data_IF_398722439053
#
_entry.id   IF_398722439053
#
_cell.length_a   1.000
_cell.length_b   1.000
_cell.length_c   1.000
_cell.angle_alpha   90.00
_cell.angle_beta   90.00
_cell.angle_gamma   90.00
#
_symmetry.space_group_name_H-M   'P 1'
#
loop_
_entity.id
_entity.type
_entity.pdbx_description
1 polymer ?
#
# COMPACT_ATOMS: atom_id res chain seq x y z
N UNK A 1 12.22 -6.19 20.64
CA UNK A 1 11.34 -7.18 20.08
C UNK A 1 10.58 -7.97 21.32
N UNK A 2 10.68 -7.63 22.89
CA UNK A 2 9.80 -8.53 23.69
C UNK A 2 8.33 -7.71 24.33
N UNK A 3 7.85 -7.19 23.70
CA UNK A 3 6.84 -6.86 24.68
C UNK A 3 5.62 -7.96 23.66
N UNK A 4 5.80 -8.18 22.43
CA UNK A 4 4.96 -9.02 21.68
C UNK A 4 4.89 -10.25 22.44
N UNK A 5 5.93 -11.25 22.88
CA UNK A 5 5.91 -12.28 23.04
C UNK A 5 5.24 -12.65 24.58
N UNK A 6 5.70 -11.17 25.49
CA UNK A 6 4.82 -11.13 26.80
C UNK A 6 3.06 -11.18 26.37
N UNK A 7 2.22 -11.15 25.43
CA UNK A 7 1.18 -11.18 25.66
C UNK A 7 1.18 -12.54 24.99
N UNK A 8 1.72 -13.08 24.68
CA UNK A 8 1.21 -14.36 23.92
C UNK A 8 1.07 -15.52 25.34
N UNK A 9 1.87 -15.47 26.24
CA UNK A 9 2.30 -16.07 27.43
C UNK A 9 1.28 -15.95 28.71
N UNK A 10 0.45 -14.73 28.83
CA UNK A 10 -0.18 -14.83 30.23
C UNK A 10 -1.79 -15.01 30.00
N UNK A 11 -2.07 -15.05 28.80
CA UNK A 11 -3.90 -15.32 28.75
C UNK A 11 -4.69 -16.66 28.39
N UNK A 12 -3.91 -17.09 27.11
CA UNK A 12 -4.65 -18.62 26.64
C UNK A 12 -3.49 -19.62 25.94
N UNK A 13 -3.59 -20.49 25.66
CA UNK A 13 -2.67 -21.26 24.52
C UNK A 13 -2.90 -20.68 23.40
N UNK A 14 -1.83 -19.33 22.88
CA UNK A 14 -1.81 -18.63 22.28
C UNK A 14 -2.81 -18.87 20.68
N UNK A 15 -3.36 -19.63 20.64
CA UNK A 15 -4.01 -20.02 19.22
C UNK A 15 -6.16 -20.03 19.25
N UNK A 16 -5.72 -20.33 20.86
CA UNK A 16 -7.48 -19.76 21.63
C UNK A 16 -7.75 -18.25 21.70
N UNK A 17 -6.85 -17.99 22.13
CA UNK A 17 -7.02 -16.35 22.00
C UNK A 17 -7.14 -15.44 20.26
N UNK A 18 -6.66 -15.91 19.88
CA UNK A 18 -6.57 -15.11 18.21
C UNK A 18 -8.29 -15.58 17.31
N UNK A 19 -8.72 -16.63 17.92
CA UNK A 19 -9.63 -16.97 17.19
C UNK A 19 -10.82 -16.51 18.25
N UNK A 20 -10.50 -15.99 19.47
CA UNK A 20 -11.90 -15.45 19.92
C UNK A 20 -11.42 -13.71 19.30
N UNK A 21 -10.33 -12.95 20.10
CA UNK A 21 -10.22 -11.79 18.81
C UNK A 21 -11.16 -11.50 18.14
N UNK A 22 -10.60 -12.71 16.53
CA UNK A 22 -11.25 -12.95 15.22
C UNK A 22 -12.55 -12.65 15.40
N UNK A 23 -13.04 -13.27 16.39
CA UNK A 23 -15.02 -13.82 16.24
C UNK A 23 -15.33 -11.99 17.17
N UNK A 24 -14.93 -11.75 17.95
CA UNK A 24 -15.17 -10.44 18.74
C UNK A 24 -14.86 -9.54 17.29
N UNK A 25 -13.97 -9.66 16.75
CA UNK A 25 -13.55 -8.16 15.70
C UNK A 25 -14.95 -8.67 14.80
N UNK A 26 -15.39 -9.37 14.44
CA UNK A 26 -16.31 -10.21 13.65
C UNK A 26 -17.28 -9.04 14.20
N UNK A 27 -18.04 -9.60 15.53
CA UNK A 27 -19.09 -8.81 16.10
C UNK A 27 -19.00 -7.31 16.21
N UNK A 28 -17.67 -6.80 16.33
CA UNK A 28 -17.77 -5.18 16.51
C UNK A 28 -17.88 -4.92 15.03
N UNK A 29 -17.37 -5.24 14.17
CA UNK A 29 -17.75 -4.84 12.70
C UNK A 29 -19.42 -4.70 12.59
N UNK A 30 -19.90 -6.20 12.83
CA UNK A 30 -21.92 -5.92 12.46
C UNK A 30 -22.14 -4.72 13.48
N UNK A 31 -21.55 -4.14 14.82
CA UNK A 31 -22.06 -3.81 15.96
C UNK A 31 -21.58 -1.52 15.10
N UNK A 32 -21.30 -1.88 14.21
CA UNK A 32 -20.63 -0.55 13.43
C UNK A 32 -19.43 0.47 14.37
N UNK A 33 -18.61 -0.62 15.17
CA UNK A 33 -17.50 -0.25 15.84
C UNK A 33 -16.64 -0.53 15.22
N UNK A 34 -15.97 0.04 14.37
CA UNK A 34 -14.93 -0.37 13.74
C UNK A 34 -13.74 -0.41 14.03
N UNK A 35 -13.04 0.96 14.84
CA UNK A 35 -11.72 1.07 15.60
C UNK A 35 -11.35 -0.22 15.97
N UNK A 36 -12.93 -0.52 17.30
CA UNK A 36 -12.84 -1.43 18.28
C UNK A 36 -12.51 -2.86 17.64
N UNK A 37 -12.93 -3.09 16.31
CA UNK A 37 -12.82 -3.78 15.36
C UNK A 37 -11.24 -4.48 14.76
N UNK A 38 -11.07 -3.26 14.54
CA UNK A 38 -9.77 -3.37 14.07
C UNK A 38 -8.77 -3.41 14.31
N UNK A 39 -8.76 -3.17 16.05
CA UNK A 39 -7.60 -3.70 17.12
C UNK A 39 -7.78 -5.05 17.46
N UNK A 40 -9.04 -5.01 17.60
CA UNK A 40 -9.39 -6.87 17.86
C UNK A 40 -8.56 -7.69 16.78
N UNK A 41 -8.81 -7.39 15.22
CA UNK A 41 -8.40 -8.02 14.09
C UNK A 41 -6.24 -8.00 14.12
N UNK A 42 -5.93 -6.69 14.78
CA UNK A 42 -4.70 -6.50 14.73
C UNK A 42 -3.96 -7.91 15.89
N UNK A 43 -4.89 -7.41 17.25
CA UNK A 43 -4.41 -8.53 18.56
C UNK A 43 -4.68 -10.30 17.79
N UNK A 44 -5.71 -10.64 16.91
CA UNK A 44 -5.52 -12.06 16.24
C UNK A 44 -4.58 -11.99 15.20
N UNK A 45 -3.88 -11.55 14.70
CA UNK A 45 -2.73 -10.93 13.82
C UNK A 45 -3.48 -11.57 12.26
N UNK A 46 -4.95 -11.07 12.39
CA UNK A 46 -5.60 -11.05 10.55
C UNK A 46 -5.51 -9.86 10.27
N UNK A 47 -4.20 -10.13 9.40
CA UNK A 47 -3.45 -9.05 8.15
C UNK A 47 -4.68 -8.30 7.47
N UNK A 48 -5.21 -9.38 6.61
CA UNK A 48 -6.65 -9.32 5.41
C UNK A 48 -7.86 -8.13 6.11
N UNK A 49 -8.39 -9.08 6.90
CA UNK A 49 -9.38 -7.78 7.38
C UNK A 49 -9.18 -6.59 7.75
N UNK A 50 -8.06 -6.50 8.52
CA UNK A 50 -6.80 -5.31 8.93
C UNK A 50 -6.99 -4.16 7.83
N UNK A 51 -6.56 -4.58 6.60
CA UNK A 51 -5.91 -3.89 5.66
C UNK A 51 -7.43 -3.56 4.84
N UNK A 52 -8.64 -4.24 4.29
CA UNK A 52 -9.71 -4.34 4.10
C UNK A 52 -10.06 -2.99 4.86
N UNK A 53 -10.16 -3.00 5.98
CA UNK A 53 -10.99 -2.02 6.97
C UNK A 53 -9.98 -0.52 6.88
N UNK A 54 -8.86 -0.69 6.87
CA UNK A 54 -8.20 0.35 6.27
C UNK A 54 -8.58 0.75 4.88
N UNK A 55 -8.31 0.05 4.29
CA UNK A 55 -8.30 0.58 2.68
C UNK A 55 -10.19 1.42 2.68
N UNK A 56 -10.95 0.90 3.19
CA UNK A 56 -11.84 1.32 3.06
C UNK A 56 -11.99 2.96 3.69
N UNK A 57 -11.35 3.13 4.57
CA UNK A 57 -11.02 4.70 4.70
C UNK A 57 -10.53 5.59 3.92
N UNK A 58 -9.36 4.77 3.08
CA UNK A 58 -8.88 5.94 1.50
C UNK A 58 -9.89 6.16 1.00
N UNK A 59 -10.99 5.53 0.93
CA UNK A 59 -12.13 5.61 0.07
C UNK A 59 -12.81 6.98 0.23
N UNK A 60 -12.63 7.57 1.53
CA UNK A 60 -13.54 8.91 1.90
C UNK A 60 -13.09 10.14 2.14
N UNK A 61 -11.96 10.09 1.97
CA UNK A 61 -11.20 11.13 1.94
C UNK A 61 -9.99 11.75 0.47
N UNK A 62 -11.33 13.05 -0.15
CA UNK A 62 -10.77 13.66 -1.24
C UNK A 62 -10.35 14.81 -1.54
N UNK A 63 -8.54 14.26 -1.59
CA UNK A 63 -7.94 15.13 -2.04
C UNK A 63 -6.53 14.05 -2.58
N UNK A 64 -6.28 14.32 -3.90
CA UNK A 64 -5.17 13.49 -4.37
C UNK A 64 -3.45 13.37 -3.88
N UNK A 65 -3.35 14.87 -3.20
CA UNK A 65 -2.44 15.05 -1.94
C UNK A 65 -2.21 14.10 -0.85
N UNK A 66 -3.38 14.09 -0.09
CA UNK A 66 -3.86 13.40 1.04
C UNK A 66 -3.78 11.72 0.48
N UNK A 67 -4.35 11.34 -0.71
CA UNK A 67 -4.42 9.82 -1.33
C UNK A 67 -2.62 9.36 -0.64
N UNK A 68 -2.07 10.20 -1.46
CA UNK A 68 -0.63 9.61 -1.96
C UNK A 68 0.34 9.29 0.18
N UNK A 69 0.02 10.16 0.99
CA UNK A 69 0.41 10.20 2.45
C UNK A 69 -0.73 9.38 3.07
N UNK A 70 -1.82 9.05 2.87
CA UNK A 70 -2.73 8.29 3.30
C UNK A 70 -2.38 6.57 2.79
N UNK A 71 -2.00 6.52 1.87
CA UNK A 71 -1.34 5.48 1.17
C UNK A 71 -0.12 5.14 1.66
N UNK A 72 0.90 5.65 2.03
CA UNK A 72 2.29 5.81 2.51
C UNK A 72 1.69 5.13 4.19
N UNK A 73 1.52 5.95 4.75
CA UNK A 73 0.73 5.17 6.21
C UNK A 73 -0.08 3.99 6.23
N UNK A 74 -0.67 3.66 5.09
CA UNK A 74 -1.51 2.65 5.58
C UNK A 74 -0.30 1.09 5.20
N UNK A 75 0.41 1.30 3.77
CA UNK A 75 1.56 0.47 3.35
C UNK A 75 2.61 -0.02 4.64
N UNK A 76 3.19 1.35 5.61
CA UNK A 76 3.79 1.30 6.56
C UNK A 76 3.62 0.71 7.58
N UNK A 77 2.09 1.00 8.42
CA UNK A 77 1.39 0.03 8.90
C UNK A 77 1.10 -1.32 9.12
N UNK A 78 0.59 -1.64 7.62
CA UNK A 78 0.66 -2.72 7.27
C UNK A 78 1.72 -3.89 7.34
N UNK A 79 2.94 -3.60 7.15
CA UNK A 79 4.33 -4.03 6.88
C UNK A 79 4.60 -4.14 8.20
N UNK A 80 5.07 -3.03 8.85
CA UNK A 80 5.14 -3.45 10.35
C UNK A 80 4.01 -4.19 11.10
N UNK A 81 3.21 -4.26 10.70
CA UNK A 81 1.92 -5.08 11.20
C UNK A 81 2.34 -6.85 10.65
N UNK A 82 2.50 -7.00 10.07
CA UNK A 82 2.92 -8.30 8.95
C UNK A 82 4.51 -8.94 9.53
N UNK A 83 5.36 -8.16 9.82
CA UNK A 83 6.92 -8.17 10.19
C UNK A 83 6.34 -8.59 11.57
N UNK A 84 5.50 -7.87 12.85
CA UNK A 84 5.06 -8.34 14.44
C UNK A 84 4.35 -9.45 14.25
N UNK A 85 3.78 -9.76 13.42
CA UNK A 85 3.24 -11.22 13.48
C UNK A 85 3.69 -12.20 12.99
N UNK A 86 5.23 -11.87 12.12
CA UNK A 86 5.62 -13.14 11.70
C UNK A 86 5.39 -13.72 10.10
N UNK A 87 4.06 -12.88 9.66
CA UNK A 87 3.19 -13.06 8.20
C UNK A 87 4.55 -12.92 7.45
N UNK A 88 4.85 -14.42 6.62
CA UNK A 88 5.63 -14.32 5.43
C UNK A 88 4.98 -14.38 3.73
N UNK A 89 3.69 -14.29 3.87
CA UNK A 89 3.13 -14.26 2.39
C UNK A 89 1.63 -12.99 2.53
N UNK A 90 1.65 -12.10 1.86
CA UNK A 90 0.51 -11.46 1.55
C UNK A 90 -0.62 -11.69 0.88
N UNK A 91 -2.00 -11.26 1.14
CA UNK A 91 -2.94 -11.86 0.58
C UNK A 91 -2.75 -10.44 -0.57
N UNK A 92 -3.68 -10.90 -2.00
CA UNK A 92 -3.27 -10.04 -3.05
C UNK A 92 -3.84 -8.75 -2.75
N UNK A 93 -4.85 -8.47 -2.19
CA UNK A 93 -5.18 -7.18 -2.01
C UNK A 93 -3.87 -6.33 -1.77
N UNK A 94 -3.28 -7.02 -0.37
CA UNK A 94 -1.89 -5.93 -0.08
C UNK A 94 -0.82 -5.99 -0.91
N UNK A 95 -0.82 -7.08 -1.74
CA UNK A 95 0.21 -6.96 -3.14
C UNK A 95 -0.16 -6.02 -3.94
N UNK A 96 -1.03 -6.26 -4.03
CA UNK A 96 -1.92 -4.70 -5.34
C UNK A 96 -1.07 -3.34 -4.70
N UNK A 97 -1.58 -2.97 -3.22
CA UNK A 97 -1.41 -1.67 -2.82
C UNK A 97 -0.07 -1.64 -2.33
N UNK A 98 0.72 -2.24 -2.02
CA UNK A 98 2.07 -2.42 -2.04
C UNK A 98 2.95 -1.97 -3.15
N UNK A 99 2.26 -2.44 -4.53
CA UNK A 99 2.67 -2.31 -6.09
C UNK A 99 2.79 -0.98 -6.37
N UNK A 100 1.10 -0.35 -5.92
CA UNK A 100 0.94 1.30 -6.11
C UNK A 100 1.95 1.78 -5.53
N UNK A 101 1.73 1.71 -4.11
CA UNK A 101 3.68 2.09 -3.54
C UNK A 101 4.59 2.59 -4.46
N UNK A 102 5.02 1.24 -4.32
CA UNK A 102 6.17 1.24 -5.47
C UNK A 102 6.09 2.16 -6.40
N UNK A 103 5.11 1.86 -7.49
CA UNK A 103 4.88 2.79 -8.31
C UNK A 103 5.18 4.20 -8.35
N UNK A 104 4.94 4.73 -6.95
CA UNK A 104 4.51 6.17 -6.67
C UNK A 104 6.19 6.37 -6.80
N UNK A 105 6.49 5.64 -5.74
CA UNK A 105 8.33 5.57 -5.43
C UNK A 105 9.14 5.89 -6.44
N UNK A 106 8.75 5.02 -7.46
CA UNK A 106 9.33 5.17 -8.30
C UNK A 106 9.82 6.15 -9.28
N UNK A 107 8.11 6.65 -9.41
CA UNK A 107 7.26 7.72 -10.29
C UNK A 107 8.59 9.28 -9.77
N UNK A 108 8.68 9.04 -8.00
CA UNK A 108 9.62 10.18 -7.37
C UNK A 108 11.09 10.25 -7.33
N UNK A 109 11.60 8.88 -8.46
CA UNK A 109 12.70 8.23 -8.61
C UNK A 109 13.56 8.03 -6.95
N UNK A 110 12.73 7.29 -6.22
CA UNK A 110 13.33 6.21 -5.04
C UNK A 110 13.24 4.92 -5.54
N UNK A 111 13.90 4.59 -6.33
CA UNK A 111 13.96 3.09 -6.94
C UNK A 111 14.22 2.12 -6.15
N UNK A 112 15.33 2.72 -5.36
CA UNK A 112 16.13 1.75 -4.11
C UNK A 112 14.67 1.31 -3.60
N UNK A 113 14.67 2.36 -2.65
CA UNK A 113 13.03 2.41 -1.65
C UNK A 113 12.28 1.44 -2.24
N UNK A 114 11.63 1.49 -3.50
CA UNK A 114 10.59 0.98 -4.03
C UNK A 114 10.78 -0.64 -4.17
N UNK A 115 12.03 -0.91 -4.75
CA UNK A 115 12.69 -2.43 -4.83
C UNK A 115 12.31 -2.93 -3.67
N UNK A 116 13.05 -2.29 -2.76
CA UNK A 116 13.48 -3.27 -0.91
C UNK A 116 11.48 -3.12 -0.70
N UNK A 117 10.49 -2.66 -1.02
CA UNK A 117 9.06 -3.11 -0.63
C UNK A 117 8.81 -4.08 -1.65
N UNK A 118 9.18 -4.11 -3.23
CA UNK A 118 8.67 -5.09 -3.85
C UNK A 118 9.49 -6.72 -3.10
N UNK A 119 10.61 -6.27 -3.04
CA UNK A 119 11.24 -7.84 -2.09
C UNK A 119 10.61 -8.18 -0.92
N UNK A 120 10.22 -7.18 -0.13
CA UNK A 120 9.18 -7.87 1.09
C UNK A 120 7.88 -8.74 0.70
N UNK A 121 7.50 -8.48 -0.37
CA UNK A 121 6.40 -9.40 -0.99
C UNK A 121 6.88 -10.70 -1.20
N UNK A 122 7.97 -11.05 -0.87
CA UNK A 122 8.23 -12.43 -0.98
C UNK A 122 8.06 -13.18 -2.69
N UNK A 123 7.97 -12.07 -3.49
CA UNK A 123 8.58 -12.43 -4.97
C UNK A 123 9.71 -12.37 -5.41
N UNK A 124 10.02 -13.45 -6.10
CA UNK A 124 11.42 -14.07 -6.69
C UNK A 124 11.85 -12.79 -7.02
N UNK A 125 13.70 -12.88 -6.72
CA UNK A 125 14.19 -11.46 -6.81
C UNK A 125 14.49 -10.73 -8.43
N UNK A 126 14.03 -12.03 -8.85
CA UNK A 126 14.17 -11.65 -10.52
C UNK A 126 12.55 -11.28 -10.77
N UNK A 127 11.48 -11.46 -10.04
CA UNK A 127 9.97 -10.87 -10.36
C UNK A 127 10.13 -9.71 -10.09
N UNK A 128 10.58 -8.63 -8.81
CA UNK A 128 10.59 -7.64 -8.05
C UNK A 128 11.43 -7.11 -9.10
N UNK A 129 12.62 -7.61 -9.74
CA UNK A 129 13.16 -6.90 -10.55
C UNK A 129 12.44 -6.54 -11.69
N UNK A 130 12.35 -7.39 -12.51
CA UNK A 130 11.02 -7.61 -13.53
C UNK A 130 9.99 -6.44 -13.47
N UNK A 131 9.15 -6.25 -12.23
CA UNK A 131 8.48 -5.59 -11.98
C UNK A 131 8.69 -3.92 -11.95
N UNK A 132 9.65 -3.60 -11.14
CA UNK A 132 10.70 -2.44 -11.52
C UNK A 132 10.89 -1.76 -12.87
N UNK A 133 11.48 -2.93 -13.31
CA UNK A 133 12.32 -2.22 -14.64
C UNK A 133 10.85 -1.98 -15.84
N UNK A 134 9.93 -2.82 -15.48
CA UNK A 134 8.40 -2.10 -16.54
C UNK A 134 8.28 -1.00 -15.68
N UNK A 135 7.79 -0.70 -14.31
CA UNK A 135 7.17 0.51 -13.76
C UNK A 135 8.42 1.70 -14.19
N UNK A 136 9.80 1.57 -14.35
CA UNK A 136 10.60 2.69 -15.00
C UNK A 136 10.29 2.77 -16.25
N UNK A 137 10.25 1.88 -16.77
CA UNK A 137 9.96 2.09 -18.82
C UNK A 137 8.47 2.97 -18.73
N UNK A 138 7.46 2.57 -18.18
CA UNK A 138 6.25 3.37 -18.53
C UNK A 138 6.26 4.51 -17.85
N UNK A 139 6.94 4.78 -16.70
CA UNK A 139 7.21 6.24 -16.23
C UNK A 139 8.37 6.79 -17.21
N UNK A 140 9.20 6.66 -17.83
CA UNK A 140 10.29 6.81 -18.69
C UNK A 140 9.22 7.36 -20.08
N UNK A 141 8.53 6.56 -20.34
CA UNK A 141 7.47 6.45 -21.74
C UNK A 141 6.49 7.78 -21.36
N UNK A 142 5.81 7.55 -19.83
CA UNK A 142 4.86 8.77 -19.90
C UNK A 142 5.67 10.11 -19.64
N UNK A 143 6.82 10.32 -19.19
CA UNK A 143 7.49 11.51 -19.34
C UNK A 143 7.72 11.97 -20.70
N UNK A 144 8.50 11.37 -20.99
CA UNK A 144 8.39 11.58 -23.11
C UNK A 144 7.32 11.78 -23.85
N UNK A 145 6.60 10.93 -23.35
CA UNK A 145 4.84 11.67 -23.81
C UNK A 145 4.63 12.92 -23.45
N UNK A 146 4.65 13.15 -22.09
CA UNK A 146 4.51 14.82 -21.86
C UNK A 146 4.88 15.79 -21.95
N UNK A 147 6.13 15.53 -22.14
CA UNK A 147 7.12 16.78 -23.05
C UNK A 147 7.14 16.62 -24.37
N UNK A 148 6.41 15.40 -25.17
CA UNK A 148 6.15 15.72 -26.36
C UNK A 148 4.98 16.32 -26.68
N UNK A 149 3.81 16.07 -25.78
CA UNK A 149 2.44 16.54 -25.65
C UNK A 149 2.76 18.32 -25.63
N UNK A 150 3.65 18.46 -24.51
CA UNK A 150 4.06 20.17 -23.82
C UNK A 150 4.64 20.72 -25.12
N UNK A 151 5.39 20.16 -25.62
CA UNK A 151 6.11 20.94 -26.92
C UNK A 151 5.48 20.89 -28.19
N UNK A 152 4.47 20.26 -28.90
CA UNK A 152 3.60 19.99 -29.64
C UNK A 152 2.41 21.19 -29.45
N UNK A 153 2.09 21.28 -28.52
CA UNK A 153 1.44 22.16 -28.16
C UNK A 153 1.57 23.85 -28.17
N UNK A 154 2.84 24.33 -27.47
CA UNK A 154 3.19 25.26 -27.47
C UNK A 154 4.08 25.57 -29.21
N UNK A 155 3.85 24.60 -30.21
CA UNK A 155 4.25 24.71 -31.63
C UNK A 155 2.74 24.81 -32.14
N UNK A 156 1.54 24.06 -31.49
CA UNK A 156 0.18 24.76 -32.78
C UNK A 156 -0.04 25.93 -31.97
N UNK A 157 0.28 26.85 -30.90
CA UNK A 157 -0.04 28.44 -30.31
C UNK A 157 0.81 29.01 -31.21
N UNK A 158 2.03 29.16 -31.24
CA UNK A 158 3.12 29.41 -32.51
C UNK A 158 2.16 29.71 -33.48
N UNK A 159 1.82 28.33 -34.70
CA UNK A 159 1.29 28.48 -35.67
C UNK A 159 0.01 29.26 -35.72
N UNK A 160 -1.08 29.14 -34.86
CA UNK A 160 -1.91 30.01 -34.32
C UNK A 160 -1.71 31.78 -34.24
N UNK A 161 -0.83 31.96 -33.76
CA UNK A 161 -0.55 33.64 -33.79
C UNK A 161 -0.29 34.14 -35.18
N UNK A 162 0.63 33.13 -35.79
CA UNK A 162 1.37 33.99 -36.89
C UNK A 162 0.19 33.54 -38.62
N UNK A 163 -0.54 32.46 -37.70
CA UNK A 163 -1.77 33.08 -38.89
C UNK A 163 -2.52 34.30 -39.20
N UNK A 164 -2.61 35.11 -38.00
CA UNK A 164 -3.64 36.56 -37.95
C UNK A 164 -3.18 37.72 -38.12
N UNK A 165 -2.22 37.57 -39.06
CA UNK A 165 -1.72 39.02 -39.70
C UNK A 165 -1.60 38.76 -41.34
#
# INVERSE_FOLDING_TARGET
MDLFIIFDEQFAQGEEWTVHCDMLASKLMIAGKTLAATLCYICAGNIDKTVEIWSRCLATGYDGKFYVDLLQDLVEKTIVLALATGQKQFSPSLCKLVEKYAEILASQGLLTTAMDYLKLLGSDELQSLLLLHQLCRLLILQMYLQVIASSWMLMLMSCTFTGLW
#
